data_IF_815325878560
#
_entry.id   IF_815325878560
#
_cell.length_a   1.000
_cell.length_b   1.000
_cell.length_c   1.000
_cell.angle_alpha   90.00
_cell.angle_beta   90.00
_cell.angle_gamma   90.00
#
_symmetry.space_group_name_H-M   'P 1'
#
loop_
_entity.id
_entity.type
_entity.pdbx_description
1 polymer ?
#
# COMPACT_ATOMS: atom_id res chain seq x y z
N UNK A 1 -17.49 -1.81 8.53
CA UNK A 1 -17.17 -0.76 6.73
C UNK A 1 -16.81 0.87 6.84
N UNK A 2 -17.78 1.52 7.35
CA UNK A 2 -18.03 2.91 7.98
C UNK A 2 -16.59 3.25 8.45
N UNK A 3 -15.94 2.93 9.37
CA UNK A 3 -14.81 2.84 9.73
C UNK A 3 -13.23 2.94 9.00
N UNK A 4 -13.47 1.87 8.16
CA UNK A 4 -12.59 2.53 7.11
C UNK A 4 -12.77 3.49 6.19
N UNK A 5 -13.86 3.77 5.63
CA UNK A 5 -14.11 4.92 4.93
C UNK A 5 -14.04 6.35 5.30
N UNK A 6 -14.17 6.12 7.24
CA UNK A 6 -13.98 7.24 7.75
C UNK A 6 -12.41 7.69 8.02
N UNK A 7 -11.88 6.38 8.48
CA UNK A 7 -9.94 6.75 7.85
C UNK A 7 -9.55 6.97 6.98
N UNK A 8 -10.38 5.94 5.52
CA UNK A 8 -9.58 6.89 4.11
C UNK A 8 -9.63 8.17 3.87
N UNK A 9 -11.41 8.74 4.08
CA UNK A 9 -11.54 10.47 4.25
C UNK A 9 -11.18 11.32 4.84
N UNK A 10 -10.26 10.90 6.62
CA UNK A 10 -9.43 11.47 7.40
C UNK A 10 -8.09 11.36 6.94
N UNK A 11 -7.56 10.83 6.02
CA UNK A 11 -6.40 10.85 5.43
C UNK A 11 -6.45 11.41 3.96
N UNK A 12 -7.25 11.26 3.37
CA UNK A 12 -7.52 12.32 2.12
C UNK A 12 -7.77 13.94 2.41
N UNK A 13 -8.41 14.31 3.31
CA UNK A 13 -8.80 15.85 4.05
C UNK A 13 -7.75 16.22 4.93
N UNK A 14 -6.54 15.44 5.42
CA UNK A 14 -5.93 15.56 6.01
C UNK A 14 -4.57 14.74 5.81
N UNK A 15 -4.20 13.62 7.26
CA UNK A 15 -2.67 13.01 7.52
C UNK A 15 -3.18 11.83 7.95
N UNK A 16 -2.29 10.84 8.04
CA UNK A 16 -2.97 9.44 8.78
C UNK A 16 -3.42 10.33 9.68
N UNK A 17 -2.86 11.24 10.87
CA UNK A 17 -2.92 11.03 12.29
C UNK A 17 -4.47 11.57 12.47
N UNK A 18 -5.03 12.14 11.31
CA UNK A 18 -6.35 12.92 11.32
C UNK A 18 -7.41 11.62 10.95
N UNK A 19 -7.03 10.95 10.50
CA UNK A 19 -7.80 9.72 9.88
C UNK A 19 -8.21 8.57 10.83
N UNK A 20 -6.81 8.29 12.04
CA UNK A 20 -6.92 7.40 12.88
C UNK A 20 -7.79 8.48 13.95
N UNK A 21 -7.70 9.30 14.39
CA UNK A 21 -8.45 10.49 15.50
C UNK A 21 -9.96 10.29 15.12
N UNK A 22 -10.61 10.29 13.35
CA UNK A 22 -11.68 10.12 13.17
C UNK A 22 -12.29 8.66 13.66
N UNK A 23 -11.30 7.99 13.21
CA UNK A 23 -11.29 6.24 13.40
C UNK A 23 -11.69 6.08 14.76
N UNK A 24 -10.92 6.81 16.15
CA UNK A 24 -10.83 6.65 17.68
C UNK A 24 -12.84 7.48 18.18
N UNK A 25 -12.72 8.30 17.56
CA UNK A 25 -14.38 8.63 17.82
C UNK A 25 -15.26 7.87 17.37
N UNK A 26 -15.24 6.71 15.85
CA UNK A 26 -15.92 6.14 15.73
C UNK A 26 -16.17 4.61 16.46
N UNK A 27 -14.51 4.19 16.64
CA UNK A 27 -14.28 3.17 17.33
C UNK A 27 -13.02 3.31 18.45
N UNK A 28 -13.98 3.68 19.89
CA UNK A 28 -12.97 4.38 20.98
C UNK A 28 -11.99 3.07 21.17
N UNK A 29 -12.77 1.67 21.18
CA UNK A 29 -11.52 0.72 21.25
C UNK A 29 -10.97 -0.29 20.65
N UNK A 30 -11.12 0.37 18.90
CA UNK A 30 -10.26 0.07 18.18
C UNK A 30 -10.38 -1.51 18.29
N UNK A 31 -11.93 -1.93 18.47
CA UNK A 31 -11.97 -3.35 18.49
C UNK A 31 -11.98 -4.34 16.65
N UNK A 32 -12.17 -2.75 16.04
CA UNK A 32 -11.87 -3.15 14.03
C UNK A 32 -10.48 -3.28 13.71
N UNK A 33 -9.99 -4.33 13.07
CA UNK A 33 -8.53 -4.19 12.16
C UNK A 33 -8.73 -3.02 11.31
N UNK A 34 -9.93 -1.99 11.02
CA UNK A 34 -9.45 -0.91 9.96
C UNK A 34 -8.23 -0.21 10.49
N UNK A 35 -7.82 0.30 11.62
CA UNK A 35 -7.06 0.84 12.43
C UNK A 35 -5.44 0.17 11.56
N UNK A 36 -5.28 -0.71 12.14
CA UNK A 36 -4.02 -1.51 11.98
C UNK A 36 -4.13 -1.63 10.06
N UNK A 37 -4.97 -2.10 9.66
CA UNK A 37 -4.85 -2.12 7.93
C UNK A 37 -4.57 -0.78 7.53
N UNK A 38 -4.90 0.23 8.02
CA UNK A 38 -4.90 1.64 7.60
C UNK A 38 -2.98 1.58 7.52
N UNK A 39 -2.37 1.82 9.06
CA UNK A 39 -1.26 2.06 9.32
C UNK A 39 0.06 1.06 8.56
N UNK A 40 -0.56 -0.04 8.39
CA UNK A 40 0.23 -1.30 7.61
C UNK A 40 0.29 -0.89 6.60
N UNK A 41 -0.76 -0.54 5.87
CA UNK A 41 -1.10 -0.54 4.34
C UNK A 41 -0.28 1.11 3.80
N UNK A 42 -0.13 2.07 4.79
CA UNK A 42 0.08 3.09 4.07
C UNK A 42 1.96 3.22 4.67
N UNK A 43 2.43 2.17 5.89
CA UNK A 43 3.78 2.44 5.89
C UNK A 43 4.58 1.20 5.16
N UNK A 44 4.07 0.15 4.91
CA UNK A 44 4.19 -0.90 3.47
C UNK A 44 4.20 -0.07 1.74
N UNK A 45 3.34 0.59 2.01
CA UNK A 45 2.95 1.90 0.71
C UNK A 45 4.49 2.78 0.73
N UNK A 46 4.94 3.42 1.38
CA UNK A 46 6.13 4.30 1.81
C UNK A 46 7.58 3.49 1.54
N UNK A 47 7.49 1.96 1.73
CA UNK A 47 8.84 1.36 1.84
C UNK A 47 8.91 0.89 0.27
N UNK A 48 7.61 0.71 -0.69
CA UNK A 48 7.31 0.50 -1.45
C UNK A 48 7.48 1.42 -3.18
N UNK A 49 6.68 3.18 -2.08
CA UNK A 49 6.82 3.95 -3.18
C UNK A 49 8.49 4.95 -3.16
N UNK A 50 8.57 4.88 -2.08
CA UNK A 50 10.23 5.42 -2.43
C UNK A 50 11.31 5.34 -3.43
N UNK A 51 11.78 3.48 -3.26
CA UNK A 51 12.21 3.86 -4.68
C UNK A 51 12.41 3.93 -6.05
N UNK A 52 10.63 3.77 -5.91
CA UNK A 52 9.85 4.51 -7.50
C UNK A 52 9.99 5.95 -7.39
N UNK A 53 9.73 6.63 -6.59
CA UNK A 53 9.75 8.26 -6.33
C UNK A 53 11.41 8.56 -7.10
N UNK A 54 12.64 7.89 -6.25
CA UNK A 54 14.04 8.26 -6.64
C UNK A 54 14.18 7.55 -8.25
N UNK A 55 13.39 6.82 -8.81
CA UNK A 55 13.65 6.33 -9.85
C UNK A 55 13.44 7.61 -11.17
N UNK A 56 11.75 7.88 -10.76
CA UNK A 56 11.40 8.90 -11.30
C UNK A 56 12.24 10.69 -11.01
N UNK A 57 12.28 10.72 -9.88
CA UNK A 57 13.51 11.92 -10.23
C UNK A 57 14.78 11.70 -11.07
N UNK A 58 15.42 10.87 -11.06
CA UNK A 58 16.67 10.89 -12.30
C UNK A 58 16.05 10.52 -13.70
N UNK A 59 14.65 10.40 -13.78
CA UNK A 59 14.43 10.52 -15.47
C UNK A 59 14.68 11.39 -16.49
N UNK A 60 14.32 13.25 -15.82
CA UNK A 60 14.60 14.04 -16.84
C UNK A 60 16.28 14.53 -16.71
N UNK A 61 16.92 13.84 -16.98
CA UNK A 61 18.30 13.85 -17.36
C UNK A 61 18.88 13.58 -18.62
N UNK A 62 18.01 12.98 -19.34
CA UNK A 62 18.36 12.77 -20.89
C UNK A 62 17.52 11.60 -21.45
N UNK A 63 17.50 12.08 -22.96
CA UNK A 63 16.42 11.51 -23.44
C UNK A 63 16.65 10.07 -23.15
N UNK A 64 17.93 9.26 -23.51
CA UNK A 64 18.21 7.82 -23.31
C UNK A 64 17.76 7.11 -21.76
N UNK A 65 18.08 8.16 -21.11
CA UNK A 65 17.63 7.71 -19.25
C UNK A 65 15.66 7.72 -19.17
N UNK A 66 14.98 8.40 -20.16
CA UNK A 66 13.73 8.44 -20.01
C UNK A 66 13.20 6.99 -20.45
N UNK A 67 13.82 6.47 -21.68
CA UNK A 67 13.79 5.10 -22.60
C UNK A 67 13.84 4.21 -21.32
N UNK A 68 15.20 4.26 -20.02
CA UNK A 68 15.62 3.19 -19.51
C UNK A 68 14.77 3.42 -17.86
N UNK A 69 14.38 4.43 -17.64
CA UNK A 69 13.12 4.51 -16.47
C UNK A 69 12.01 3.97 -16.78
N UNK A 70 11.51 4.40 -18.27
CA UNK A 70 10.05 3.48 -18.35
C UNK A 70 10.54 2.37 -18.43
N UNK A 71 11.59 1.55 -18.83
CA UNK A 71 11.68 -0.13 -19.01
C UNK A 71 11.79 -0.09 -17.39
N UNK A 72 12.50 0.11 -16.43
CA UNK A 72 13.05 -0.38 -15.11
C UNK A 72 11.33 0.24 -14.17
N UNK A 73 10.98 1.41 -14.30
CA UNK A 73 9.35 0.89 -13.56
C UNK A 73 8.68 0.10 -14.16
N UNK A 74 8.50 -0.61 -15.45
CA UNK A 74 7.82 -1.72 -16.37
C UNK A 74 8.40 -2.80 -15.74
N UNK A 75 9.58 -3.07 -15.42
CA UNK A 75 10.14 -4.42 -14.55
C UNK A 75 9.61 -4.39 -12.76
N UNK A 76 10.13 -3.29 -12.43
CA UNK A 76 9.54 -3.05 -10.88
C UNK A 76 7.76 -3.23 -10.96
N UNK A 77 6.90 -3.09 -11.72
CA UNK A 77 5.37 -3.26 -11.64
C UNK A 77 5.38 -4.70 -11.88
N UNK A 78 6.04 -5.55 -12.59
CA UNK A 78 5.88 -6.70 -13.16
C UNK A 78 6.38 -7.44 -11.55
N UNK A 79 7.69 -7.05 -11.43
CA UNK A 79 7.99 -7.65 -9.96
C UNK A 79 7.00 -7.64 -8.91
N UNK A 80 6.44 -6.80 -8.51
CA UNK A 80 5.62 -6.50 -7.71
C UNK A 80 4.66 -7.37 -7.61
N UNK A 81 3.45 -7.21 -9.07
CA UNK A 81 2.80 -7.55 -9.40
C UNK A 81 2.58 -9.83 -9.21
N UNK A 82 3.96 -10.08 -9.73
CA UNK A 82 4.39 -11.40 -9.66
C UNK A 82 4.51 -11.41 -8.00
N UNK A 83 5.10 -11.06 -7.42
CA UNK A 83 5.10 -11.71 -6.20
C UNK A 83 3.78 -11.16 -5.27
N UNK A 84 3.04 -10.23 -5.65
CA UNK A 84 2.06 -10.26 -4.88
C UNK A 84 0.83 -11.01 -5.65
N UNK A 85 0.67 -11.79 -6.47
CA UNK A 85 -0.21 -13.14 -7.24
C UNK A 85 0.39 -14.19 -6.82
N UNK A 86 1.90 -14.49 -6.58
CA UNK A 86 2.45 -15.33 -5.44
C UNK A 86 1.87 -15.59 -3.96
N UNK A 87 2.21 -14.23 -3.11
CA UNK A 87 1.31 -14.30 -1.80
C UNK A 87 0.17 -14.57 -2.02
N UNK A 88 -0.62 -14.20 -2.95
CA UNK A 88 -2.30 -14.17 -2.51
C UNK A 88 -2.42 -15.92 -3.06
N UNK A 89 -1.41 -16.35 -3.55
CA UNK A 89 -1.96 -18.31 -3.86
C UNK A 89 -1.28 -18.94 -2.57
N UNK A 90 -0.63 -18.65 -2.28
CA UNK A 90 0.07 -19.13 -0.99
C UNK A 90 -0.72 -19.09 -0.14
N UNK A 91 -1.66 -17.71 0.16
CA UNK A 91 -2.43 -17.27 1.18
C UNK A 91 -4.05 -18.58 0.77
N UNK A 92 -3.95 -18.64 0.25
CA UNK A 92 -5.29 -19.23 0.01
C UNK A 92 -5.12 -20.63 0.20
N UNK A 93 -3.95 -21.96 -0.39
CA UNK A 93 -3.47 -22.70 0.38
C UNK A 93 -3.94 -23.24 2.00
N UNK A 94 -2.68 -22.36 2.40
CA UNK A 94 -3.15 -22.33 3.93
C UNK A 94 -4.32 -22.24 4.86
N UNK A 95 -5.30 -21.33 3.74
CA UNK A 95 -6.89 -21.72 4.57
C UNK A 95 -7.46 -22.82 4.38
N UNK A 96 -7.23 -23.78 3.37
CA UNK A 96 -7.69 -24.72 3.03
C UNK A 96 -6.72 -25.92 3.69
N UNK A 97 -5.66 -26.13 3.99
CA UNK A 97 -5.05 -27.10 4.98
C UNK A 97 -5.50 -26.91 6.33
N UNK A 98 -6.35 -25.75 6.49
CA UNK A 98 -6.76 -25.72 8.31
C UNK A 98 -7.79 -26.64 8.03
N UNK A 99 -8.79 -26.14 7.26
CA UNK A 99 -10.33 -26.70 7.48
C UNK A 99 -9.92 -28.36 6.99
N UNK A 100 -9.00 -29.04 7.28
CA UNK A 100 -9.16 -30.82 7.03
C UNK A 100 -8.75 -31.17 8.20
#
# INVERSE_FOLDING_TARGET
EIEGLLSIFGMMTGTVSTGILLLREADPHFRTPASLNLVTGSSVAIIVGLPLLIMVGLAPQSSVFVYLTVAACAIYAGVLNFILVKRSKERRRHSSEKQI
#
